data_IF_869173074497
#
_entry.id   IF_869173074497
#
_cell.length_a   1.000
_cell.length_b   1.000
_cell.length_c   1.000
_cell.angle_alpha   90.00
_cell.angle_beta   90.00
_cell.angle_gamma   90.00
#
_symmetry.space_group_name_H-M   'P 1'
#
loop_
_entity.id
_entity.type
_entity.pdbx_description
1 polymer ?
#
# COMPACT_ATOMS: atom_id res chain seq x y z
N UNK A 1 7.44 5.72 46.02
CA UNK A 1 6.78 5.26 45.30
C UNK A 1 5.70 5.88 44.33
N UNK A 2 6.42 6.30 43.30
CA UNK A 2 5.28 6.80 41.98
C UNK A 2 4.54 5.86 41.85
N UNK A 3 3.14 6.26 42.30
CA UNK A 3 2.12 6.17 41.42
C UNK A 3 1.83 6.61 40.43
N UNK A 4 1.65 6.39 39.24
CA UNK A 4 1.77 6.91 37.51
C UNK A 4 0.07 6.06 37.90
N UNK A 5 -1.09 7.20 37.97
CA UNK A 5 -1.90 6.89 37.74
C UNK A 5 -2.12 6.05 36.09
N UNK A 6 -2.04 5.26 35.40
CA UNK A 6 -1.65 4.96 33.78
C UNK A 6 -3.62 5.63 33.41
N UNK A 7 -3.48 6.13 32.81
CA UNK A 7 -4.65 6.91 32.11
C UNK A 7 -5.06 5.36 31.17
N UNK A 8 -5.92 4.98 31.39
CA UNK A 8 -6.70 4.05 30.87
C UNK A 8 -6.80 4.54 29.25
N UNK A 9 -6.56 4.62 28.11
CA UNK A 9 -6.83 4.76 26.73
C UNK A 9 -7.86 3.55 26.42
N UNK A 10 -8.83 4.12 26.04
CA UNK A 10 -9.90 3.94 25.30
C UNK A 10 -9.81 2.92 24.46
N UNK A 11 -9.63 1.93 24.50
CA UNK A 11 -9.06 0.70 23.22
C UNK A 11 -9.46 1.13 21.76
N UNK A 12 -10.59 1.21 21.04
CA UNK A 12 -11.59 1.86 20.46
C UNK A 12 -10.31 2.74 19.24
N UNK A 13 -10.34 3.25 20.20
CA UNK A 13 -9.66 5.30 19.55
C UNK A 13 -7.93 4.22 19.39
N UNK A 14 -6.96 3.21 20.19
CA UNK A 14 -6.16 2.52 19.89
C UNK A 14 -6.82 1.96 18.56
N UNK A 15 -7.72 1.20 18.53
CA UNK A 15 -7.91 0.30 17.27
C UNK A 15 -8.37 1.01 15.95
N UNK A 16 -9.24 2.72 15.70
CA UNK A 16 -9.54 3.12 14.79
C UNK A 16 -8.13 3.91 14.85
N UNK A 17 -7.13 4.13 15.31
CA UNK A 17 -6.18 5.19 15.02
C UNK A 17 -5.12 4.15 13.92
N UNK A 18 -4.98 3.21 14.73
CA UNK A 18 -4.03 1.42 14.10
C UNK A 18 -4.64 0.87 12.77
N UNK A 19 -6.30 0.57 12.49
CA UNK A 19 -6.92 0.45 11.56
C UNK A 19 -6.81 1.51 10.37
N UNK A 20 -7.29 2.55 10.96
CA UNK A 20 -7.00 3.74 10.01
C UNK A 20 -5.49 3.96 9.26
N UNK A 21 -4.47 3.83 10.07
CA UNK A 21 -3.08 3.89 9.56
C UNK A 21 -2.81 2.70 8.74
N UNK A 22 -3.81 1.13 9.01
CA UNK A 22 -3.26 0.49 8.20
C UNK A 22 -3.74 0.29 6.54
N UNK A 23 -5.25 1.13 6.81
CA UNK A 23 -6.20 1.46 5.77
C UNK A 23 -5.94 2.19 4.92
N UNK A 24 -5.24 3.52 5.37
CA UNK A 24 -4.40 4.53 4.70
C UNK A 24 -3.17 3.69 3.65
N UNK A 25 -2.84 3.00 4.32
CA UNK A 25 -1.34 2.01 3.68
C UNK A 25 -1.93 1.51 2.44
N UNK A 26 -2.88 0.34 2.54
CA UNK A 26 -3.53 -0.48 2.09
C UNK A 26 -4.31 -0.09 0.70
N UNK A 27 -4.54 1.47 1.01
CA UNK A 27 -5.46 2.91 -0.32
C UNK A 27 -4.71 3.05 -1.21
N UNK A 28 -3.25 3.49 -0.20
CA UNK A 28 -2.46 4.49 -0.88
C UNK A 28 -1.93 3.27 -2.03
N UNK A 29 -1.41 1.79 -1.81
CA UNK A 29 -1.04 1.06 -2.53
C UNK A 29 -1.98 0.60 -3.39
N UNK A 30 -3.08 0.37 -3.18
CA UNK A 30 -4.15 0.20 -4.21
C UNK A 30 -4.06 1.49 -5.40
N UNK A 31 -4.14 2.49 -5.09
CA UNK A 31 -4.12 3.64 -6.08
C UNK A 31 -3.29 3.81 -6.77
N UNK A 32 -1.49 3.30 -6.44
CA UNK A 32 -0.37 3.40 -6.99
C UNK A 32 -0.83 2.27 -8.09
N UNK A 33 -1.26 1.37 -7.53
CA UNK A 33 -1.31 -0.18 -8.58
C UNK A 33 -2.82 0.42 -9.62
N UNK A 34 -3.78 0.81 -9.33
CA UNK A 34 -4.79 1.36 -10.28
C UNK A 34 -3.79 2.22 -11.45
N UNK A 35 -3.23 3.19 -11.10
CA UNK A 35 -2.23 4.16 -11.62
C UNK A 35 -1.39 3.61 -12.54
N UNK A 36 -0.78 2.47 -11.80
CA UNK A 36 -0.09 1.25 -12.97
C UNK A 36 -0.54 0.45 -14.30
N UNK A 37 -1.79 0.44 -13.75
CA UNK A 37 -2.90 -0.55 -14.46
C UNK A 37 -3.14 0.33 -15.89
N UNK A 38 -3.62 1.47 -15.15
CA UNK A 38 -3.94 2.96 -16.32
C UNK A 38 -2.93 3.19 -17.18
N UNK A 39 -1.58 3.31 -16.94
CA UNK A 39 -0.20 3.47 -17.52
C UNK A 39 -0.49 1.90 -18.68
N UNK A 40 -0.17 1.14 -18.04
CA UNK A 40 -0.14 -0.12 -18.83
C UNK A 40 -1.28 -0.54 -19.57
N UNK A 41 -2.71 0.11 -19.72
CA UNK A 41 -3.52 0.19 -20.74
C UNK A 41 -3.18 1.13 -21.67
N UNK A 42 -2.80 2.58 -20.99
CA UNK A 42 -2.38 3.72 -22.37
C UNK A 42 -1.33 3.30 -22.95
N UNK A 43 -0.76 2.39 -22.68
CA UNK A 43 0.83 2.06 -23.43
C UNK A 43 0.86 0.54 -24.31
N UNK A 44 -0.63 -0.33 -23.74
CA UNK A 44 -0.69 -1.46 -24.73
C UNK A 44 -1.99 -0.67 -26.31
N UNK A 45 -3.16 0.14 -25.64
CA UNK A 45 -3.83 0.29 -26.19
C UNK A 45 -3.84 2.16 -26.49
N UNK A 46 -3.11 2.93 -26.78
CA UNK A 46 -3.34 4.89 -27.10
C UNK A 46 -4.57 4.70 -27.98
N UNK A 47 -4.72 4.52 -28.84
CA UNK A 47 -5.80 4.82 -29.82
C UNK A 47 -7.05 4.83 -28.76
N UNK A 48 -7.62 3.61 -28.07
CA UNK A 48 -8.49 4.04 -27.38
C UNK A 48 -8.92 4.46 -26.11
N UNK A 49 -7.53 4.44 -25.55
CA UNK A 49 -7.48 5.13 -23.81
C UNK A 49 -7.51 6.83 -24.52
N UNK A 50 -7.51 7.09 -25.43
CA UNK A 50 -7.28 8.78 -25.90
C UNK A 50 -9.08 8.96 -25.87
N UNK A 51 -9.97 7.79 -26.44
CA UNK A 51 -11.21 8.20 -26.51
C UNK A 51 -12.09 8.13 -25.03
N UNK A 52 -11.55 6.81 -24.64
CA UNK A 52 -11.92 6.91 -22.92
C UNK A 52 -11.41 7.50 -21.87
N UNK A 53 -10.17 8.08 -22.09
CA UNK A 53 -9.39 9.03 -20.44
C UNK A 53 -10.94 9.58 -20.32
N UNK A 54 -11.20 9.88 -18.94
CA UNK A 54 -12.35 10.27 -18.19
C UNK A 54 -11.63 10.81 -17.03
N UNK A 55 -11.05 12.21 -17.09
CA UNK A 55 -11.00 12.83 -15.15
C UNK A 55 -11.64 12.01 -14.19
N UNK A 56 -13.12 12.17 -14.53
CA UNK A 56 -13.84 11.92 -13.67
C UNK A 56 -14.16 10.48 -13.35
N UNK A 57 -14.08 9.21 -14.49
CA UNK A 57 -13.93 8.32 -14.55
C UNK A 57 -12.51 7.84 -13.40
N UNK A 58 -11.30 8.37 -13.48
CA UNK A 58 -9.89 7.97 -12.63
C UNK A 58 -10.16 8.64 -10.78
N UNK A 59 -10.56 9.69 -10.99
CA UNK A 59 -11.31 9.83 -9.78
C UNK A 59 -12.19 9.17 -9.18
N UNK A 60 -13.33 8.82 -10.03
CA UNK A 60 -14.67 8.17 -9.26
C UNK A 60 -13.89 6.98 -8.75
N UNK A 61 -12.94 6.05 -9.74
CA UNK A 61 -12.36 4.81 -9.69
C UNK A 61 -11.37 4.96 -8.11
N UNK A 62 -10.78 5.91 -8.16
CA UNK A 62 -9.84 6.24 -7.21
C UNK A 62 -10.56 6.17 -5.86
N UNK A 63 -12.00 7.01 -4.94
CA UNK A 63 -12.27 6.83 -4.21
C UNK A 63 -13.11 5.97 -4.11
N UNK A 64 -13.71 4.99 -4.96
CA UNK A 64 -13.95 3.49 -4.40
C UNK A 64 -13.56 2.75 -4.42
N UNK A 65 -11.60 2.74 -4.71
CA UNK A 65 -10.75 1.98 -4.10
C UNK A 65 -10.46 2.65 -3.09
N UNK A 66 -10.67 3.91 -2.72
CA UNK A 66 -10.21 3.91 -1.17
C UNK A 66 -11.12 3.40 -0.08
N UNK A 67 -12.68 3.76 -0.65
CA UNK A 67 -13.62 3.25 0.10
C UNK A 67 -13.34 1.59 0.59
N UNK A 68 -13.67 0.69 -0.93
CA UNK A 68 -13.49 -0.25 -0.04
C UNK A 68 -12.35 -0.95 0.01
N UNK A 69 -10.88 -0.65 -0.12
CA UNK A 69 -9.96 -1.19 1.07
C UNK A 69 -10.00 -0.97 2.16
N UNK A 70 -10.29 0.61 2.53
CA UNK A 70 -10.86 1.03 3.73
C UNK A 70 -11.80 -0.03 4.78
N UNK A 71 -12.62 -0.15 4.11
CA UNK A 71 -13.91 -0.98 4.33
C UNK A 71 -13.27 -2.55 4.65
N UNK A 72 -12.32 -3.53 3.82
CA UNK A 72 -11.79 -4.20 3.76
C UNK A 72 -11.02 -4.59 5.34
N UNK A 73 -10.00 -3.72 5.11
CA UNK A 73 -9.22 -3.43 6.17
C UNK A 73 -9.87 -3.36 7.77
N UNK A 74 -10.75 -2.41 7.97
CA UNK A 74 -11.44 -1.87 9.07
C UNK A 74 -11.99 -3.48 9.45
N UNK A 75 -13.16 -4.22 8.31
CA UNK A 75 -13.78 -5.38 8.63
C UNK A 75 -13.20 -6.23 9.04
N UNK A 76 -11.56 -6.58 8.86
CA UNK A 76 -11.06 -7.75 8.98
C UNK A 76 -10.07 -7.66 10.35
N UNK A 77 -9.89 -6.40 10.34
CA UNK A 77 -8.83 -5.86 11.79
C UNK A 77 -10.02 -5.57 13.03
N UNK A 78 -11.52 -5.51 12.71
CA UNK A 78 -12.42 -5.57 13.88
C UNK A 78 -13.00 -6.76 14.13
N UNK A 79 -12.66 -8.22 13.30
CA UNK A 79 -13.39 -8.85 13.22
C UNK A 79 -14.74 -8.81 13.10
N UNK A 80 -15.03 -8.40 11.86
CA UNK A 80 -16.74 -8.27 11.67
C UNK A 80 -17.31 -7.58 12.57
N UNK A 81 -16.84 -6.47 13.02
CA UNK A 81 -17.49 -5.12 14.21
C UNK A 81 -17.57 -5.63 15.53
N UNK A 82 -17.20 -6.90 15.71
CA UNK A 82 -17.44 -7.77 17.22
C UNK A 82 -16.48 -6.87 18.22
N UNK A 83 -15.40 -6.70 18.02
CA UNK A 83 -14.40 -5.72 18.68
C UNK A 83 -14.51 -4.96 19.35
N UNK A 84 -15.79 -4.39 18.42
CA UNK A 84 -16.33 -2.84 19.13
C UNK A 84 -17.07 -3.27 19.81
N UNK A 85 -18.25 -4.19 20.18
CA UNK A 85 -19.08 -4.41 21.17
C UNK A 85 -18.44 -5.92 22.44
N UNK A 86 -17.55 -5.73 22.27
CA UNK A 86 -17.21 -6.84 23.31
C UNK A 86 -15.98 -6.39 24.20
N UNK A 87 -15.73 -6.49 25.35
CA UNK A 87 -15.09 -6.38 26.16
C UNK A 87 -13.63 -6.40 26.01
N UNK A 88 -13.14 -7.26 25.03
CA UNK A 88 -12.18 -8.28 24.64
C UNK A 88 -11.05 -7.21 24.62
N UNK A 89 -9.98 -7.57 25.09
CA UNK A 89 -8.88 -6.32 24.99
C UNK A 89 -7.92 -6.60 23.50
N UNK A 90 -8.10 -6.05 22.53
CA UNK A 90 -7.88 -6.61 21.13
C UNK A 90 -6.49 -6.01 20.57
N UNK A 91 -5.64 -6.64 21.46
CA UNK A 91 -4.22 -6.75 20.70
C UNK A 91 -4.71 -7.10 19.28
N UNK A 92 -4.11 -6.11 18.12
CA UNK A 92 -3.78 -6.40 16.87
C UNK A 92 -3.16 -7.32 16.30
N UNK A 93 -3.15 -8.49 16.19
CA UNK A 93 -1.55 -9.59 17.27
C UNK A 93 -2.26 -10.54 16.84
N UNK A 94 -1.44 -11.62 16.08
CA UNK A 94 -1.13 -13.23 16.10
C UNK A 94 -1.75 -14.49 16.77
N UNK A 95 -1.49 -13.70 18.35
CA UNK A 95 -1.64 -14.12 19.30
C UNK A 95 -2.88 -14.23 19.99
N UNK A 96 -3.85 -13.52 19.95
CA UNK A 96 -5.09 -13.33 19.79
C UNK A 96 -5.59 -14.56 18.63
N UNK A 97 -6.11 -16.11 19.32
CA UNK A 97 -5.97 -16.64 18.19
C UNK A 97 -7.47 -16.61 17.46
N UNK A 98 -8.26 -15.74 18.14
CA UNK A 98 -9.46 -15.11 17.04
C UNK A 98 -9.38 -14.18 15.77
N UNK A 99 -8.35 -13.38 16.01
CA UNK A 99 -7.57 -12.31 15.24
C UNK A 99 -6.40 -13.01 14.42
N UNK A 100 -5.53 -13.26 14.92
CA UNK A 100 -4.80 -14.51 13.92
C UNK A 100 -4.97 -14.39 12.59
N UNK A 101 -5.95 -15.23 12.54
CA UNK A 101 -6.37 -15.83 11.23
C UNK A 101 -6.79 -14.76 10.13
N UNK A 102 -7.80 -13.51 10.51
CA UNK A 102 -8.16 -12.41 9.57
C UNK A 102 -6.58 -11.60 9.66
N UNK A 103 -6.03 -11.22 10.12
CA UNK A 103 -4.87 -10.39 10.11
C UNK A 103 -3.91 -10.84 9.05
N UNK A 104 -3.60 -12.15 9.15
CA UNK A 104 -2.59 -13.12 8.22
C UNK A 104 -3.88 -13.22 6.44
N UNK A 105 -5.18 -13.22 6.91
CA UNK A 105 -5.71 -13.03 5.61
C UNK A 105 -5.18 -11.19 4.69
N UNK A 106 -5.45 -10.37 5.30
CA UNK A 106 -4.95 -9.27 5.23
C UNK A 106 -3.61 -8.74 5.01
N UNK A 107 -2.27 -9.28 5.34
CA UNK A 107 -1.26 -9.82 5.21
C UNK A 107 -1.00 -10.69 3.95
N UNK A 108 -1.79 -11.31 3.59
CA UNK A 108 -1.48 -12.12 2.30
C UNK A 108 -1.79 -11.64 1.03
N UNK A 109 -2.94 -10.78 1.68
CA UNK A 109 -3.77 -9.93 0.13
C UNK A 109 -2.81 -9.17 0.02
N UNK A 110 -2.26 -8.25 1.20
CA UNK A 110 -1.03 -7.01 0.95
C UNK A 110 0.23 -7.88 -0.18
N UNK A 111 0.19 -8.80 0.27
CA UNK A 111 2.02 -9.48 -0.16
C UNK A 111 1.66 -10.13 -1.77
N UNK A 112 0.29 -10.64 -2.20
CA UNK A 112 -0.21 -10.73 -3.28
C UNK A 112 -0.32 -9.58 -3.82
N UNK A 113 -0.65 -8.12 -3.77
CA UNK A 113 -1.07 -7.40 -4.19
C UNK A 113 -0.08 -6.70 -4.53
N UNK A 114 1.03 -6.81 -3.70
CA UNK A 114 3.00 -6.22 -4.18
C UNK A 114 3.50 -6.66 -4.84
N UNK A 115 2.99 -8.34 -5.25
CA UNK A 115 3.77 -8.80 -6.25
C UNK A 115 3.56 -8.76 -7.58
N UNK A 116 1.95 -8.54 -7.68
CA UNK A 116 1.06 -8.13 -8.58
C UNK A 116 1.74 -6.47 -9.41
N UNK A 117 1.68 -5.77 -8.02
CA UNK A 117 1.96 -4.74 -8.83
C UNK A 117 3.63 -4.56 -9.11
N UNK A 118 3.93 -5.11 -8.52
CA UNK A 118 6.18 -5.45 -9.07
C UNK A 118 5.78 -6.14 -10.56
N UNK A 119 4.79 -7.05 -10.45
CA UNK A 119 4.85 -7.79 -12.23
C UNK A 119 4.27 -6.76 -13.39
N UNK A 120 3.28 -5.64 -12.88
CA UNK A 120 3.11 -4.55 -13.77
C UNK A 120 4.02 -3.81 -14.06
N UNK A 121 4.75 -2.99 -12.99
CA UNK A 121 5.60 -2.41 -13.33
C UNK A 121 6.70 -2.82 -13.66
N UNK A 122 7.23 -4.08 -14.01
CA UNK A 122 8.33 -4.75 -15.06
C UNK A 122 7.56 -4.64 -16.36
N UNK A 123 6.66 -4.95 -16.88
CA UNK A 123 5.80 -5.16 -18.20
C UNK A 123 5.39 -3.45 -18.51
N UNK A 124 5.31 -2.34 -17.32
CA UNK A 124 5.41 -0.60 -17.74
C UNK A 124 6.90 -0.77 -18.08
N UNK A 125 7.60 -0.94 -17.76
CA UNK A 125 9.05 -0.69 -17.98
C UNK A 125 9.29 -1.62 -19.25
N UNK A 126 9.39 -2.68 -19.38
CA UNK A 126 9.62 -3.25 -20.65
C UNK A 126 9.14 -2.65 -21.96
N UNK A 127 7.66 -2.50 -22.02
CA UNK A 127 6.62 -1.50 -22.93
C UNK A 127 7.49 -0.39 -23.03
N UNK A 128 7.77 0.23 -21.99
CA UNK A 128 7.75 1.48 -22.38
C UNK A 128 9.22 2.13 -22.65
N UNK A 129 10.35 0.63 -22.50
CA UNK A 129 11.50 1.26 -22.59
C UNK A 129 11.98 0.66 -23.57
N UNK A 130 11.68 -1.11 -23.53
CA UNK A 130 12.79 -1.90 -24.39
C UNK A 130 11.81 -2.14 -25.96
N UNK A 131 10.55 -2.31 -25.36
CA UNK A 131 9.81 -2.06 -26.71
C UNK A 131 10.35 -1.00 -28.21
N UNK A 132 10.88 -1.37 -29.26
CA UNK A 132 11.09 -0.22 -30.03
C UNK A 132 9.29 0.12 -30.70
N UNK A 133 9.71 1.24 -30.94
CA UNK A 133 8.36 1.92 -31.23
C UNK A 133 8.02 1.34 -32.91
N UNK A 134 6.61 1.42 -33.00
CA UNK A 134 6.86 1.17 -34.70
C UNK A 134 6.81 2.13 -35.41
N UNK A 135 7.78 1.88 -36.71
CA UNK A 135 7.75 2.94 -37.45
C UNK A 135 6.17 3.24 -38.00
N UNK A 136 6.05 4.67 -38.40
CA UNK A 136 4.55 5.12 -38.64
C UNK A 136 3.35 5.29 -37.83
N UNK A 137 4.02 5.29 -36.48
CA UNK A 137 3.05 5.71 -35.45
C UNK A 137 2.64 7.64 -35.86
N UNK A 138 1.59 7.67 -35.35
CA UNK A 138 0.81 8.62 -35.23
C UNK A 138 1.90 9.75 -34.57
N UNK A 139 1.86 10.89 -34.92
CA UNK A 139 2.01 12.22 -34.15
C UNK A 139 1.62 12.14 -32.15
N UNK A 140 0.38 12.02 -31.90
CA UNK A 140 -0.64 11.76 -31.08
C UNK A 140 0.31 10.46 -30.29
N UNK A 141 0.12 9.54 -30.80
CA UNK A 141 1.01 8.37 -30.13
C UNK A 141 1.72 8.17 -29.82
N UNK A 142 3.19 8.75 -30.34
CA UNK A 142 4.38 9.01 -29.94
C UNK A 142 4.44 10.42 -28.73
N UNK A 143 3.18 11.15 -28.48
CA UNK A 143 3.53 11.88 -27.61
C UNK A 143 3.05 11.30 -26.09
N UNK A 144 1.93 10.79 -26.73
CA UNK A 144 1.50 9.94 -25.30
C UNK A 144 2.82 8.82 -24.92
N UNK A 145 3.23 7.58 -25.60
CA UNK A 145 4.61 7.27 -24.83
C UNK A 145 5.13 7.77 -24.49
N UNK A 146 6.01 9.05 -24.91
CA UNK A 146 6.83 10.41 -24.14
C UNK A 146 6.33 10.43 -22.86
N UNK A 147 4.88 11.15 -22.80
CA UNK A 147 4.63 11.10 -21.43
C UNK A 147 4.25 10.18 -20.18
N UNK A 148 3.83 9.24 -21.11
CA UNK A 148 3.65 7.85 -20.39
C UNK A 148 5.38 7.45 -19.39
N UNK A 149 6.36 7.37 -20.15
CA UNK A 149 7.70 7.47 -19.93
C UNK A 149 8.26 8.10 -18.91
N UNK A 150 7.67 10.10 -18.86
CA UNK A 150 7.98 10.81 -18.17
C UNK A 150 7.52 10.13 -16.37
N UNK A 151 5.96 10.05 -16.35
CA UNK A 151 5.50 9.24 -15.46
C UNK A 151 5.58 8.55 -15.29
N UNK A 152 6.22 7.02 -15.45
CA UNK A 152 7.09 6.14 -14.95
C UNK A 152 8.28 6.27 -14.16
N UNK A 153 9.26 7.48 -15.38
CA UNK A 153 10.60 7.98 -14.77
C UNK A 153 10.26 8.55 -13.14
N UNK A 154 9.05 9.08 -13.25
CA UNK A 154 8.95 10.20 -11.53
C UNK A 154 8.05 8.58 -10.56
N UNK A 155 7.34 7.74 -11.06
CA UNK A 155 6.46 6.62 -10.25
C UNK A 155 8.13 5.36 -9.83
N UNK A 156 8.58 5.44 -10.54
CA UNK A 156 9.30 4.19 -10.53
C UNK A 156 10.47 4.10 -9.09
N UNK A 157 11.09 5.14 -8.58
CA UNK A 157 11.98 4.75 -7.65
C UNK A 157 10.67 4.84 -6.36
N UNK A 158 9.55 5.99 -6.32
CA UNK A 158 8.49 5.44 -5.35
C UNK A 158 8.10 4.17 -5.32
N UNK A 159 8.03 3.16 -6.48
CA UNK A 159 7.51 1.89 -6.35
C UNK A 159 8.68 0.73 -5.81
N UNK A 160 9.84 1.06 -6.56
CA UNK A 160 10.72 0.15 -5.99
C UNK A 160 10.74 0.46 -5.09
N UNK A 161 10.94 1.54 -3.77
CA UNK A 161 11.20 1.72 -2.31
C UNK A 161 10.31 1.12 -1.82
N UNK A 162 9.02 0.98 -2.50
CA UNK A 162 7.70 0.66 -1.07
C UNK A 162 7.75 -0.74 -1.52
N UNK A 163 8.18 -1.78 -2.58
CA UNK A 163 8.14 -2.36 -3.10
C UNK A 163 9.10 -3.33 -2.01
N UNK A 164 10.05 -3.03 -2.47
CA UNK A 164 11.55 -3.23 -1.31
C UNK A 164 11.29 -3.00 0.41
N UNK A 165 10.27 -2.42 0.83
CA UNK A 165 10.44 -1.94 2.19
C UNK A 165 9.37 -3.03 2.81
N UNK A 166 8.28 -3.45 1.86
CA UNK A 166 7.12 -3.88 1.92
C UNK A 166 7.21 -5.49 1.84
N UNK A 167 8.35 -5.81 0.98
CA UNK A 167 8.90 -7.24 0.93
C UNK A 167 9.78 -7.52 2.60
N UNK A 168 11.00 -6.49 2.49
CA UNK A 168 11.58 -6.53 4.22
C UNK A 168 11.27 -6.64 5.05
N UNK A 169 10.08 -5.95 5.07
CA UNK A 169 8.79 -6.15 6.43
C UNK A 169 7.95 -7.24 6.60
N UNK A 170 7.46 -7.81 5.61
CA UNK A 170 6.70 -9.09 5.64
C UNK A 170 7.58 -9.97 6.30
N UNK A 171 8.69 -10.19 5.04
CA UNK A 171 9.68 -11.36 5.19
C UNK A 171 10.05 -11.23 7.23
N UNK A 172 10.85 -10.01 7.44
CA UNK A 172 10.74 -9.93 8.90
C UNK A 172 9.72 -10.26 10.12
N UNK A 173 8.58 -9.91 9.86
CA UNK A 173 7.13 -10.16 10.58
C UNK A 173 7.36 -11.79 10.32
N UNK A 174 7.58 -12.46 8.77
CA UNK A 174 7.36 -13.85 9.15
C UNK A 174 8.18 -14.65 9.65
N UNK A 175 9.55 -14.21 9.56
CA UNK A 175 10.69 -14.69 10.39
C UNK A 175 10.43 -14.46 12.19
N UNK A 176 10.08 -13.01 12.56
CA UNK A 176 9.77 -13.01 13.89
C UNK A 176 8.58 -13.75 14.37
N UNK A 177 7.64 -14.42 13.13
CA UNK A 177 6.46 -15.13 13.70
C UNK A 177 6.83 -16.90 14.19
N UNK A 178 7.77 -17.11 13.16
CA UNK A 178 8.48 -18.50 13.18
C UNK A 178 9.51 -18.36 14.39
N UNK A 179 10.11 -17.62 14.92
CA UNK A 179 11.96 -17.63 15.33
C UNK A 179 11.59 -17.25 16.60
N UNK A 180 10.41 -16.10 17.05
CA UNK A 180 10.17 -15.49 18.61
C UNK A 180 9.79 -16.66 19.60
N UNK A 181 10.76 -17.10 20.55
CA UNK A 181 10.04 -17.91 21.43
C UNK A 181 9.88 -16.77 22.69
N UNK A 182 8.84 -16.66 23.03
CA UNK A 182 8.13 -16.43 23.96
C UNK A 182 8.57 -14.36 24.24
N UNK A 183 8.68 -13.85 22.98
CA UNK A 183 8.85 -12.32 23.42
C UNK A 183 7.69 -11.90 24.36
N UNK A 184 8.86 -10.76 24.99
CA UNK A 184 8.08 -10.07 26.08
C UNK A 184 6.97 -9.06 25.27
N UNK A 185 5.79 -8.54 25.99
CA UNK A 185 4.51 -7.71 25.48
C UNK A 185 4.99 -6.51 24.52
N UNK A 186 6.32 -5.99 25.45
CA UNK A 186 6.57 -5.00 24.69
C UNK A 186 8.11 -4.82 23.44
N UNK A 187 8.32 -5.90 23.30
CA UNK A 187 9.67 -6.57 22.18
C UNK A 187 8.81 -6.69 21.16
N UNK A 188 7.23 -7.20 21.26
CA UNK A 188 6.32 -7.97 20.03
C UNK A 188 5.71 -6.59 19.63
N UNK A 189 5.20 -5.99 20.47
CA UNK A 189 5.00 -4.40 20.40
C UNK A 189 5.25 -3.67 19.00
N UNK A 190 6.67 -3.18 20.09
CA UNK A 190 7.64 -2.22 19.03
C UNK A 190 8.50 -3.31 18.01
N UNK A 191 8.43 -4.46 17.94
CA UNK A 191 8.47 -5.17 16.69
C UNK A 191 7.61 -4.93 15.58
N UNK A 192 6.30 -5.08 16.40
CA UNK A 192 5.02 -4.85 14.83
C UNK A 192 4.82 -3.41 14.67
N UNK A 193 5.11 -2.31 15.68
CA UNK A 193 5.42 -0.80 15.44
C UNK A 193 6.30 -1.06 14.09
N UNK A 194 7.39 -1.03 14.41
CA UNK A 194 8.56 -0.73 13.62
C UNK A 194 8.78 -1.21 12.12
N UNK A 195 8.02 -2.64 12.23
CA UNK A 195 7.74 -3.79 10.96
C UNK A 195 6.73 -3.32 10.09
N UNK A 196 5.60 -2.19 10.63
CA UNK A 196 4.58 -1.17 10.33
C UNK A 196 4.29 0.05 9.29
N UNK A 197 5.18 0.24 10.22
CA UNK A 197 6.27 1.96 9.53
C UNK A 197 6.89 2.02 8.30
N UNK A 198 7.18 0.61 7.18
CA UNK A 198 7.73 0.95 6.50
C UNK A 198 7.02 1.32 5.49
N UNK A 199 5.96 1.38 5.27
CA UNK A 199 4.63 2.03 4.69
C UNK A 199 4.70 3.47 4.51
N UNK A 200 5.67 4.00 5.50
CA UNK A 200 5.53 5.64 5.75
C UNK A 200 6.72 5.82 5.28
N UNK A 201 7.77 5.10 4.48
CA UNK A 201 8.81 5.60 3.62
C UNK A 201 8.97 6.07 2.47
N UNK A 202 7.47 5.70 1.63
CA UNK A 202 7.49 5.75 0.54
C UNK A 202 7.16 7.32 0.36
N UNK A 203 5.94 8.00 1.66
CA UNK A 203 5.49 9.49 1.41
C UNK A 203 6.79 10.29 1.84
N UNK A 204 7.60 9.61 2.85
CA UNK A 204 8.82 10.48 2.83
C UNK A 204 9.67 10.74 1.98
N UNK A 205 10.16 9.76 1.24
CA UNK A 205 10.65 9.57 -0.25
C UNK A 205 9.65 10.61 -1.35
N UNK A 206 8.58 10.75 -1.25
CA UNK A 206 7.66 11.60 -2.03
C UNK A 206 8.07 12.96 -1.62
N UNK A 207 8.01 13.11 -0.07
CA UNK A 207 8.13 14.44 -0.01
C UNK A 207 9.50 14.93 0.01
N UNK A 208 10.69 14.44 0.00
CA UNK A 208 12.14 14.92 -0.37
C UNK A 208 12.44 14.65 -2.01
N UNK A 209 11.54 13.73 -2.71
CA UNK A 209 11.18 14.51 -4.16
C UNK A 209 10.96 15.49 -4.64
N UNK A 210 9.82 16.16 -4.26
CA UNK A 210 9.09 17.10 -3.98
C UNK A 210 10.25 18.65 -3.79
N UNK A 211 10.29 18.20 -2.31
CA UNK A 211 11.43 19.17 -1.78
C UNK A 211 12.35 19.68 -2.65
N UNK A 212 12.76 18.62 -3.67
CA UNK A 212 14.27 18.65 -4.19
C UNK A 212 13.78 19.26 -5.50
N UNK A 213 12.59 18.92 -6.48
CA UNK A 213 12.14 19.57 -7.06
C UNK A 213 11.73 21.33 -7.28
N UNK A 214 11.07 21.36 -5.86
CA UNK A 214 10.26 22.73 -5.54
C UNK A 214 11.48 24.00 -5.32
N UNK A 215 13.17 23.25 -5.08
CA UNK A 215 14.45 23.96 -4.97
C UNK A 215 14.68 24.49 -6.58
N UNK A 216 14.33 23.95 -7.01
CA UNK A 216 15.09 24.42 -8.90
C UNK A 216 14.20 24.94 -9.68
#
# INVERSE_FOLDING_TARGET
>A
RLRFTCVVVDFRIIMLLRGGAISSTFSAHHVLMLLSLERLFSSLFPSQFEQWSSRFLAMFMSVAVVLTSTFYVMWNVSDSTRLFYEHFLPYLDTKVAQNAARYMQVMFALTISTIIALAVLFLDVFLNFYRKAKQGESLGVSYQFSENRRVILTLLPIKIFDAFFTIVSTLAQLVYAKFAINPSPVDRQLFLELSTYPMMYPLMLVVLLEWRVGRR
#
